data_IF_630204414174
#
_entry.id   IF_630204414174
#
_cell.length_a   1.000
_cell.length_b   1.000
_cell.length_c   1.000
_cell.angle_alpha   90.00
_cell.angle_beta   90.00
_cell.angle_gamma   90.00
#
_symmetry.space_group_name_H-M   'P 1'
#
loop_
_entity.id
_entity.type
_entity.pdbx_description
1 polymer ?
#
# COMPACT_ATOMS: atom_id res chain seq x y z
N UNK A 1 16.94 -2.80 -22.01
CA UNK A 1 15.50 -3.24 -22.48
C UNK A 1 14.83 -1.94 -22.23
N UNK A 2 13.80 -1.99 -23.13
CA UNK A 2 12.56 -1.02 -23.01
C UNK A 2 11.68 -1.47 -22.12
N UNK A 3 11.41 -0.69 -20.95
CA UNK A 3 10.54 -1.48 -19.81
C UNK A 3 9.13 -0.09 -19.85
N UNK A 4 8.00 -0.31 -19.80
CA UNK A 4 7.10 0.27 -19.82
C UNK A 4 6.18 0.25 -18.26
N UNK A 5 6.66 1.03 -17.01
CA UNK A 5 5.90 1.26 -16.08
C UNK A 5 4.60 1.73 -16.38
N UNK A 6 3.00 0.88 -16.42
CA UNK A 6 1.68 0.95 -16.35
C UNK A 6 0.94 1.23 -15.50
N UNK A 7 0.61 2.08 -15.18
CA UNK A 7 -0.96 2.71 -13.82
C UNK A 7 -2.02 3.25 -14.47
N UNK A 8 -3.00 3.53 -13.30
CA UNK A 8 -3.86 4.37 -13.92
C UNK A 8 -3.93 5.93 -13.98
N UNK A 9 -3.03 6.45 -13.02
CA UNK A 9 -2.67 7.49 -12.76
C UNK A 9 -1.38 7.51 -11.79
N UNK A 10 -1.18 9.35 -11.56
CA UNK A 10 0.40 9.51 -10.42
C UNK A 10 0.04 10.47 -9.53
N UNK A 11 -1.46 9.80 -8.76
CA UNK A 11 -2.27 10.63 -7.74
C UNK A 11 -1.05 10.15 -6.63
N UNK A 12 -1.67 11.04 -5.53
CA UNK A 12 -1.18 10.64 -4.09
C UNK A 12 -1.86 9.56 -3.61
N UNK A 13 -1.24 8.40 -3.97
CA UNK A 13 -1.31 7.01 -3.32
C UNK A 13 -0.16 6.07 -3.08
N UNK A 14 -0.55 4.95 -2.68
CA UNK A 14 0.29 4.05 -1.80
C UNK A 14 0.44 3.06 -3.51
N UNK A 15 0.03 2.82 -4.36
CA UNK A 15 0.76 1.72 -5.48
C UNK A 15 1.44 3.05 -6.71
N UNK A 16 1.03 4.49 -6.45
CA UNK A 16 1.64 5.29 -7.78
C UNK A 16 2.95 5.62 -7.03
N UNK A 17 3.28 5.48 -5.50
CA UNK A 17 4.58 5.89 -5.38
C UNK A 17 5.47 4.43 -5.39
N UNK A 18 5.22 3.33 -5.22
CA UNK A 18 5.62 2.18 -5.24
C UNK A 18 5.76 2.45 -6.89
N UNK A 19 5.58 2.80 -7.58
CA UNK A 19 5.35 2.71 -9.32
C UNK A 19 6.72 3.59 -9.65
N UNK A 20 6.35 4.56 -9.24
CA UNK A 20 7.02 5.73 -9.28
C UNK A 20 8.43 5.39 -8.83
N UNK A 21 8.89 4.91 -8.15
CA UNK A 21 10.23 4.26 -7.75
C UNK A 21 10.47 2.99 -8.05
N UNK A 22 10.00 2.16 -8.23
CA UNK A 22 10.24 1.06 -9.19
C UNK A 22 10.42 2.00 -10.97
N UNK A 23 10.16 2.67 -11.19
CA UNK A 23 10.62 2.84 -12.53
C UNK A 23 12.33 4.20 -12.31
N UNK A 24 12.05 4.95 -11.27
CA UNK A 24 13.23 5.57 -11.03
C UNK A 24 14.51 4.29 -10.85
N UNK A 25 14.41 3.60 -10.26
CA UNK A 25 15.41 2.00 -10.24
C UNK A 25 15.18 1.50 -11.44
N UNK A 26 14.49 0.95 -12.03
CA UNK A 26 14.27 0.52 -13.64
C UNK A 26 15.66 1.58 -14.54
N UNK A 27 15.13 2.28 -13.96
CA UNK A 27 16.05 3.63 -14.71
C UNK A 27 17.72 3.84 -14.63
N UNK A 28 17.62 4.14 -13.33
CA UNK A 28 19.00 3.91 -12.35
C UNK A 28 19.99 2.37 -12.89
N UNK A 29 18.96 1.13 -13.24
CA UNK A 29 19.75 0.23 -13.86
C UNK A 29 20.12 -0.15 -14.98
N UNK A 30 20.07 0.99 -15.83
CA UNK A 30 20.34 1.12 -16.95
C UNK A 30 19.41 1.05 -18.43
N UNK A 31 17.87 0.53 -17.58
CA UNK A 31 17.11 -0.05 -18.57
C UNK A 31 16.62 1.45 -19.22
N UNK A 32 15.76 1.54 -20.55
CA UNK A 32 15.00 2.63 -21.38
C UNK A 32 13.84 2.62 -20.58
N UNK A 33 13.48 3.59 -19.20
CA UNK A 33 11.74 3.54 -19.44
C UNK A 33 11.11 4.19 -18.52
N UNK A 34 9.82 4.12 -19.48
CA UNK A 34 8.53 5.20 -19.42
C UNK A 34 7.71 4.54 -18.28
N UNK A 35 6.80 5.97 -18.12
CA UNK A 35 5.46 5.55 -16.96
C UNK A 35 4.77 6.08 -17.86
N UNK A 36 3.79 5.02 -18.31
CA UNK A 36 2.62 5.06 -19.31
C UNK A 36 0.90 5.47 -18.07
N UNK A 37 0.42 6.52 -18.68
CA UNK A 37 -1.44 6.28 -17.63
C UNK A 37 -2.23 7.04 -17.93
N UNK A 38 -3.03 6.85 -17.88
CA UNK A 38 -4.30 7.31 -18.37
C UNK A 38 -5.83 7.82 -17.95
N UNK A 39 -5.62 8.57 -16.35
CA UNK A 39 -5.75 9.35 -15.89
C UNK A 39 -5.32 10.45 -16.10
N UNK A 40 -5.67 11.90 -15.55
CA UNK A 40 -4.56 13.10 -15.71
C UNK A 40 -4.29 14.09 -14.34
N UNK A 41 -4.20 12.65 -13.49
CA UNK A 41 -3.68 13.01 -11.97
C UNK A 41 -1.77 13.03 -12.12
N UNK A 42 -1.25 13.70 -11.48
CA UNK A 42 -0.03 14.28 -11.80
C UNK A 42 0.85 14.32 -10.79
N UNK A 43 0.97 13.70 -9.52
CA UNK A 43 1.84 13.95 -8.03
C UNK A 43 3.10 13.77 -8.22
N UNK A 44 3.20 12.86 -8.96
CA UNK A 44 4.96 12.02 -9.03
C UNK A 44 5.34 12.35 -10.10
N UNK A 45 4.55 13.23 -11.20
CA UNK A 45 5.58 13.45 -12.52
C UNK A 45 6.19 14.41 -12.29
N UNK A 46 6.96 15.14 -11.48
CA UNK A 46 7.98 15.86 -11.21
C UNK A 46 8.99 15.08 -10.76
N UNK A 47 9.23 14.21 -9.70
CA UNK A 47 9.63 13.20 -9.39
C UNK A 47 10.32 12.16 -10.54
N UNK A 48 9.43 11.95 -11.39
CA UNK A 48 9.82 11.24 -12.01
C UNK A 48 10.93 11.80 -12.98
N UNK A 49 10.51 12.64 -13.85
CA UNK A 49 11.09 13.61 -14.68
C UNK A 49 12.45 14.04 -14.37
N UNK A 50 12.50 14.83 -13.22
CA UNK A 50 13.69 14.85 -11.97
C UNK A 50 14.71 13.89 -12.21
N UNK A 51 14.02 12.41 -12.12
CA UNK A 51 14.80 11.66 -12.60
C UNK A 51 14.90 10.81 -13.31
N UNK A 52 15.01 11.39 -14.53
CA UNK A 52 15.22 10.75 -16.11
C UNK A 52 14.18 10.43 -16.16
N UNK A 53 12.97 9.33 -16.31
CA UNK A 53 12.18 8.45 -16.46
C UNK A 53 10.55 9.33 -17.07
N UNK A 54 10.60 9.36 -18.50
CA UNK A 54 9.52 9.67 -19.03
C UNK A 54 7.95 9.16 -19.02
N UNK A 55 6.98 10.06 -18.77
CA UNK A 55 5.85 10.19 -18.31
C UNK A 55 4.98 10.55 -19.36
N UNK A 56 3.79 9.05 -20.06
CA UNK A 56 3.62 9.47 -21.32
C UNK A 56 1.52 9.65 -20.86
N UNK A 57 1.07 10.08 -21.30
CA UNK A 57 -0.23 9.71 -20.96
C UNK A 57 -1.36 9.54 -21.76
N UNK A 58 -2.14 8.80 -21.76
CA UNK A 58 -2.73 8.04 -22.90
C UNK A 58 -4.18 8.33 -22.89
N UNK A 59 -4.70 8.85 -24.22
CA UNK A 59 -6.15 9.40 -23.91
C UNK A 59 -7.03 8.53 -23.75
N UNK A 60 -7.96 8.27 -22.90
CA UNK A 60 -9.02 7.51 -22.67
C UNK A 60 -10.00 7.00 -23.45
N UNK A 61 -10.04 6.68 -24.73
CA UNK A 61 -10.99 6.70 -26.12
C UNK A 61 -11.99 5.56 -25.28
N UNK A 62 -13.27 5.79 -25.78
CA UNK A 62 -14.53 4.82 -26.22
C UNK A 62 -14.11 2.98 -25.42
N UNK A 63 -14.69 3.39 -23.79
CA UNK A 63 -14.27 2.28 -23.06
C UNK A 63 -13.24 1.73 -22.51
N UNK A 64 -13.27 0.37 -22.11
CA UNK A 64 -11.89 -0.03 -21.93
C UNK A 64 -11.23 -0.66 -23.02
N UNK A 65 -11.57 -1.46 -23.97
CA UNK A 65 -10.94 -1.52 -25.50
C UNK A 65 -10.05 -0.61 -26.42
N UNK A 66 -11.34 0.40 -26.36
CA UNK A 66 -11.15 1.82 -26.98
C UNK A 66 -9.21 2.56 -26.36
N UNK A 67 -9.36 1.98 -24.82
CA UNK A 67 -8.11 2.33 -23.83
C UNK A 67 -6.93 1.76 -24.53
N UNK A 68 -7.44 0.28 -24.04
CA UNK A 68 -6.23 -1.13 -24.41
C UNK A 68 -5.44 -0.71 -25.98
N UNK A 69 -6.24 -0.47 -27.27
CA UNK A 69 -5.39 -0.22 -28.24
C UNK A 69 -4.87 1.17 -28.37
N UNK A 70 -5.57 2.37 -27.63
CA UNK A 70 -4.46 3.23 -27.47
C UNK A 70 -2.95 2.72 -26.74
N UNK A 71 -3.57 2.07 -25.80
CA UNK A 71 -2.16 1.63 -25.13
C UNK A 71 -1.34 0.53 -25.56
N UNK A 72 -1.74 -0.15 -26.89
CA UNK A 72 -0.82 -1.08 -27.78
C UNK A 72 -0.29 -0.17 -28.43
N UNK A 73 -0.71 1.14 -29.42
CA UNK A 73 -0.08 1.63 -30.25
C UNK A 73 1.16 2.25 -29.36
N UNK A 74 0.88 2.43 -28.70
CA UNK A 74 2.14 3.34 -27.41
C UNK A 74 3.53 2.43 -27.32
N UNK A 75 2.35 1.11 -26.67
CA UNK A 75 3.47 0.07 -26.69
C UNK A 75 4.57 -0.48 -27.58
N UNK A 76 3.98 -0.18 -28.99
CA UNK A 76 4.69 -0.78 -30.43
C UNK A 76 5.63 0.62 -30.57
N UNK A 77 4.77 1.93 -30.19
CA UNK A 77 5.99 3.18 -30.55
C UNK A 77 6.78 3.19 -29.57
N UNK A 78 7.19 2.97 -28.34
CA UNK A 78 8.11 2.74 -27.84
C UNK A 78 8.98 1.57 -27.95
N UNK A 79 8.65 -0.13 -28.27
CA UNK A 79 8.70 -0.95 -28.88
C UNK A 79 9.34 -1.56 -27.93
N UNK A 80 7.87 -1.45 -26.98
CA UNK A 80 8.49 -2.26 -25.09
C UNK A 80 8.94 -3.75 -25.42
N UNK A 81 9.99 -4.37 -24.68
CA UNK A 81 10.29 -5.04 -24.23
C UNK A 81 9.40 -5.94 -23.23
N UNK A 82 9.43 -4.84 -22.01
CA UNK A 82 8.59 -5.88 -20.65
C UNK A 82 7.84 -4.47 -20.85
N UNK A 83 6.08 -5.25 -19.92
CA UNK A 83 5.19 -4.01 -19.62
C UNK A 83 5.09 -4.55 -17.72
N UNK A 84 5.28 -3.55 -17.00
CA UNK A 84 4.76 -4.14 -15.54
C UNK A 84 3.47 -2.99 -15.06
N UNK A 85 2.63 -3.74 -14.86
CA UNK A 85 1.40 -2.96 -14.78
C UNK A 85 1.10 -3.24 -13.25
N UNK A 86 0.90 -1.76 -12.62
CA UNK A 86 0.03 -2.14 -11.12
C UNK A 86 -1.29 -1.78 -11.17
N UNK A 87 -1.94 -2.77 -10.51
CA UNK A 87 -3.50 -2.90 -10.08
C UNK A 87 -4.48 -3.59 -11.21
N UNK A 88 -5.72 -4.14 -10.70
CA UNK A 88 -6.86 -4.64 -11.90
C UNK A 88 -6.63 -4.20 -13.04
N UNK A 89 -6.88 -2.54 -13.04
CA UNK A 89 -7.87 -2.29 -14.05
C UNK A 89 -6.41 -1.82 -15.49
N UNK A 90 -5.64 -1.43 -14.84
CA UNK A 90 -4.04 -1.31 -15.65
C UNK A 90 -3.74 -2.70 -16.42
N UNK A 91 -3.69 -3.78 -15.22
CA UNK A 91 -3.37 -5.10 -15.54
C UNK A 91 -4.64 -5.40 -16.98
N UNK A 92 -5.36 -5.76 -17.05
CA UNK A 92 -6.86 -6.20 -18.05
C UNK A 92 -6.37 -4.80 -19.36
N UNK A 93 -6.07 -4.21 -19.09
CA UNK A 93 -5.58 -3.62 -20.10
C UNK A 93 -4.68 -3.42 -21.14
N UNK A 94 -3.51 -3.88 -20.00
CA UNK A 94 -2.03 -4.50 -20.51
C UNK A 94 -2.17 -5.87 -20.91
N UNK A 95 -2.99 -7.11 -20.41
CA UNK A 95 -3.57 -7.86 -21.28
C UNK A 95 -4.27 -8.11 -22.51
N UNK A 96 -5.25 -7.18 -22.69
CA UNK A 96 -5.61 -6.65 -23.97
C UNK A 96 -4.88 -5.69 -25.22
N UNK A 97 -3.84 -5.11 -24.78
CA UNK A 97 -3.07 -4.72 -25.68
C UNK A 97 -2.07 -5.80 -25.99
N UNK A 98 -1.80 -6.78 -25.46
CA UNK A 98 -0.65 -7.35 -25.74
C UNK A 98 -1.44 -8.36 -26.59
N UNK A 99 -2.82 -8.39 -26.76
CA UNK A 99 -3.30 -9.52 -28.00
C UNK A 99 -3.47 -8.54 -29.62
N UNK A 100 -3.20 -7.16 -29.29
CA UNK A 100 -3.85 -6.27 -30.12
C UNK A 100 -2.29 -5.56 -30.33
N UNK A 101 -1.41 -5.92 -30.04
CA UNK A 101 0.07 -5.74 -30.28
C UNK A 101 0.63 -6.38 -31.14
N UNK A 102 1.10 -6.36 -32.55
CA UNK A 102 1.95 -6.83 -33.34
C UNK A 102 3.45 -7.16 -32.82
N UNK A 103 4.03 -6.39 -32.02
CA UNK A 103 5.13 -6.79 -31.46
C UNK A 103 5.24 -7.28 -30.46
N UNK A 104 5.67 -8.97 -29.48
CA UNK A 104 5.78 -9.27 -28.78
C UNK A 104 6.24 -8.92 -27.50
N UNK A 105 6.05 -8.64 -26.46
CA UNK A 105 6.51 -8.16 -25.29
C UNK A 105 5.63 -9.00 -23.44
N UNK A 106 6.62 -9.06 -22.75
CA UNK A 106 6.27 -9.67 -21.74
C UNK A 106 5.50 -8.60 -20.90
N UNK A 107 5.03 -9.94 -20.29
CA UNK A 107 3.75 -9.04 -19.34
C UNK A 107 4.03 -9.14 -17.95
N UNK A 108 4.21 -8.36 -16.91
CA UNK A 108 3.86 -8.59 -15.60
C UNK A 108 3.23 -7.59 -14.56
N UNK A 109 1.82 -8.47 -14.36
CA UNK A 109 0.77 -7.93 -13.49
C UNK A 109 0.85 -7.90 -12.23
N UNK A 110 0.67 -6.63 -11.28
CA UNK A 110 0.72 -6.40 -10.19
C UNK A 110 -0.68 -6.64 -9.06
N UNK A 111 -0.71 -7.42 -8.35
CA UNK A 111 -1.91 -7.13 -7.26
C UNK A 111 -1.69 -6.60 -6.52
N UNK A 112 -2.30 -5.07 -6.05
CA UNK A 112 -1.94 -4.53 -4.54
C UNK A 112 -2.79 -4.04 -3.52
N UNK A 113 -3.97 -5.28 -3.67
CA UNK A 113 -5.12 -5.22 -2.48
C UNK A 113 -5.23 -6.26 -2.62
N UNK A 114 -5.73 -6.72 -1.11
CA UNK A 114 -5.97 -7.75 -0.38
C UNK A 114 -7.65 -8.22 -0.95
N UNK A 115 -8.00 -9.11 -1.64
CA UNK A 115 -8.84 -9.84 -2.12
C UNK A 115 -9.54 -10.50 -0.52
N UNK A 116 -10.59 -10.53 -0.18
CA UNK A 116 -11.09 -11.17 0.77
C UNK A 116 -12.05 -12.21 0.40
N UNK A 117 -12.73 -12.05 -0.92
CA UNK A 117 -13.55 -12.82 -1.78
C UNK A 117 -13.21 -12.52 -3.37
N UNK A 118 -12.87 -13.60 -3.62
CA UNK A 118 -13.17 -13.33 -5.23
C UNK A 118 -14.80 -12.87 -5.81
N UNK A 119 -15.02 -12.31 -6.57
CA UNK A 119 -16.54 -12.18 -7.10
C UNK A 119 -16.01 -12.40 -8.91
N UNK A 120 -17.27 -12.20 -9.62
CA UNK A 120 -16.78 -13.17 -10.63
C UNK A 120 -16.19 -12.16 -11.62
N UNK A 121 -16.36 -10.86 -11.41
CA UNK A 121 -15.29 -9.99 -12.62
C UNK A 121 -13.63 -10.35 -11.76
N UNK A 122 -13.39 -10.89 -10.56
CA UNK A 122 -12.13 -11.25 -10.56
C UNK A 122 -11.69 -12.70 -10.95
N UNK A 123 -12.87 -13.39 -11.18
CA UNK A 123 -12.75 -15.01 -11.43
C UNK A 123 -12.04 -14.57 -13.35
N UNK A 124 -12.86 -13.92 -13.74
CA UNK A 124 -13.00 -13.79 -15.36
C UNK A 124 -11.31 -12.57 -15.33
N UNK A 125 -10.78 -11.87 -14.33
CA UNK A 125 -9.23 -11.44 -14.38
C UNK A 125 -7.98 -12.76 -14.68
N UNK A 126 -8.52 -13.42 -13.59
CA UNK A 126 -7.30 -14.64 -13.20
C UNK A 126 -7.40 -15.38 -14.34
N UNK A 127 -8.82 -15.66 -15.00
CA UNK A 127 -8.45 -16.49 -16.18
C UNK A 127 -7.53 -15.46 -17.74
N UNK A 128 -8.02 -14.61 -17.34
CA UNK A 128 -7.30 -13.73 -18.49
C UNK A 128 -5.57 -13.77 -17.99
N UNK A 129 -4.81 -13.11 -17.01
CA UNK A 129 -4.00 -13.26 -16.73
C UNK A 129 -3.59 -14.54 -17.02
N UNK A 130 -4.49 -15.61 -16.68
CA UNK A 130 -3.32 -17.36 -17.05
C UNK A 130 -3.39 -17.11 -18.46
N UNK A 131 -3.76 -16.87 -19.08
CA UNK A 131 -3.19 -16.91 -20.98
C UNK A 131 -2.25 -15.39 -21.49
N UNK A 132 -2.37 -14.30 -20.17
CA UNK A 132 -1.87 -13.18 -21.16
C UNK A 132 -0.84 -12.56 -20.32
N UNK A 133 -1.16 -13.06 -18.85
CA UNK A 133 0.60 -12.48 -18.46
C UNK A 133 1.30 -13.66 -18.20
N UNK A 134 2.53 -12.76 -18.21
CA UNK A 134 3.77 -14.23 -17.88
C UNK A 134 4.25 -14.00 -16.36
N UNK A 135 4.17 -13.27 -15.47
CA UNK A 135 4.07 -13.32 -14.30
C UNK A 135 2.75 -12.26 -13.53
N UNK A 136 2.56 -13.11 -12.43
CA UNK A 136 1.44 -12.02 -11.58
C UNK A 136 2.43 -12.06 -10.30
N UNK A 137 2.51 -10.47 -9.69
CA UNK A 137 3.63 -10.34 -8.67
C UNK A 137 2.33 -9.90 -7.93
N UNK A 138 2.20 -10.31 -6.64
CA UNK A 138 1.21 -9.65 -4.77
C UNK A 138 2.22 -9.26 -4.36
N UNK A 139 1.66 -7.86 -3.42
CA UNK A 139 2.61 -7.06 -2.54
C UNK A 139 2.19 -8.14 -0.68
N UNK A 140 1.74 -8.95 -0.79
CA UNK A 140 1.93 -10.30 0.39
C UNK A 140 1.43 -10.96 -0.14
N UNK A 141 2.12 -11.93 1.35
CA UNK A 141 2.36 -13.69 1.09
C UNK A 141 0.86 -13.61 1.25
N UNK A 142 -0.01 -13.32 2.48
CA UNK A 142 -1.44 -13.36 2.64
C UNK A 142 -1.93 -13.85 1.31
N UNK A 143 -2.19 -12.89 0.46
CA UNK A 143 -2.26 -12.46 -1.06
C UNK A 143 -2.08 -13.06 -2.48
N UNK A 144 -1.03 -13.46 -2.00
CA UNK A 144 0.12 -14.21 -3.73
C UNK A 144 -0.67 -15.86 -2.86
N UNK A 145 -0.97 -16.62 -1.52
CA UNK A 145 -1.44 -17.63 -1.13
C UNK A 145 -2.52 -17.94 -1.73
N UNK A 146 -3.72 -16.69 -1.26
CA UNK A 146 -5.02 -16.87 -1.40
C UNK A 146 -5.33 -16.53 -3.19
N UNK A 147 -4.69 -16.18 -3.95
CA UNK A 147 -4.54 -16.59 -5.62
C UNK A 147 -4.43 -18.19 -5.88
N UNK A 148 -3.15 -18.52 -5.24
CA UNK A 148 -2.63 -19.87 -5.68
C UNK A 148 -3.88 -20.52 -5.23
N UNK A 149 -4.52 -20.41 -4.30
CA UNK A 149 -4.92 -21.39 -3.28
C UNK A 149 -6.90 -21.48 -4.06
N UNK A 150 -7.13 -20.48 -5.12
CA UNK A 150 -7.80 -19.67 -5.68
C UNK A 150 -7.89 -20.21 -6.75
N UNK A 151 -6.88 -20.17 -7.87
CA UNK A 151 -6.73 -20.66 -9.03
C UNK A 151 -4.80 -21.21 -9.07
N UNK A 152 -5.38 -22.60 -8.94
CA UNK A 152 -3.94 -23.26 -8.59
C UNK A 152 -3.44 -23.52 -10.02
N UNK A 153 -3.47 -23.08 -11.24
CA UNK A 153 -2.96 -22.66 -12.69
C UNK A 153 -2.43 -22.10 -12.69
N UNK A 154 -2.48 -20.66 -11.61
CA UNK A 154 -1.16 -19.45 -11.33
C UNK A 154 -0.16 -19.77 -10.33
N UNK A 155 -0.11 -21.41 -10.15
CA UNK A 155 1.06 -21.32 -9.00
C UNK A 155 2.39 -20.77 -9.78
N UNK A 156 2.65 -21.24 -11.05
CA UNK A 156 4.66 -21.44 -11.10
C UNK A 156 4.78 -19.76 -11.81
N UNK A 157 3.36 -18.94 -11.99
CA UNK A 157 3.50 -17.52 -12.84
C UNK A 157 3.16 -16.83 -11.21
N UNK A 158 3.01 -16.95 -10.32
CA UNK A 158 2.65 -15.99 -9.32
C UNK A 158 4.30 -16.05 -8.23
N UNK A 159 4.46 -14.69 -7.96
CA UNK A 159 5.44 -14.29 -6.72
C UNK A 159 4.95 -13.11 -5.80
N UNK A 160 5.58 -13.31 -5.17
CA UNK A 160 5.72 -11.68 -3.73
C UNK A 160 6.53 -10.96 -3.91
N UNK A 161 6.54 -10.03 -4.04
CA UNK A 161 7.35 -8.87 -3.82
C UNK A 161 6.76 -7.46 -2.94
N UNK A 162 6.83 -7.86 -1.68
CA UNK A 162 6.52 -7.27 -0.58
C UNK A 162 7.15 -5.14 -0.97
N UNK A 163 6.28 -4.15 -0.91
CA UNK A 163 6.63 -3.06 -0.71
C UNK A 163 7.80 -2.67 -0.34
N UNK A 164 8.50 -1.36 -0.61
CA UNK A 164 10.05 -0.64 0.15
C UNK A 164 9.29 0.23 0.77
N UNK A 165 10.20 0.93 1.68
CA UNK A 165 10.49 2.42 2.08
C UNK A 165 11.67 2.88 1.94
N UNK A 166 11.49 4.17 2.20
CA UNK A 166 12.64 5.07 1.97
C UNK A 166 12.99 5.02 3.97
N UNK A 167 14.18 4.36 3.79
CA UNK A 167 14.97 4.19 5.11
C UNK A 167 15.31 5.80 5.91
N UNK A 168 15.95 6.13 4.82
CA UNK A 168 16.53 7.54 5.39
C UNK A 168 15.31 8.48 5.44
N UNK A 169 14.59 9.00 4.72
CA UNK A 169 13.42 9.76 4.48
C UNK A 169 12.20 8.99 5.98
N UNK A 170 12.21 8.20 6.28
CA UNK A 170 11.95 7.57 7.39
C UNK A 170 12.70 6.84 8.45
N UNK A 171 13.49 8.22 8.90
CA UNK A 171 14.03 7.62 10.03
C UNK A 171 13.55 8.20 11.50
N UNK A 172 14.28 6.99 12.36
CA UNK A 172 13.59 7.56 13.71
C UNK A 172 13.49 8.51 14.43
N UNK A 173 12.52 9.58 14.73
CA UNK A 173 12.77 10.98 15.59
C UNK A 173 12.94 10.68 16.67
N UNK A 174 14.06 11.48 17.32
CA UNK A 174 14.02 11.67 19.01
C UNK A 174 13.15 12.26 19.31
N UNK A 175 12.00 12.40 18.47
CA UNK A 175 10.90 13.65 19.58
C UNK A 175 9.97 12.82 20.50
N UNK A 176 9.88 12.24 21.70
CA UNK A 176 9.77 11.49 22.35
C UNK A 176 8.78 12.20 23.25
N UNK A 177 7.53 12.03 23.20
CA UNK A 177 6.37 13.03 24.15
C UNK A 177 6.75 12.07 25.56
N UNK A 178 7.15 12.66 26.63
CA UNK A 178 7.69 11.77 27.86
C UNK A 178 6.33 12.06 29.04
N UNK A 179 5.47 13.12 28.53
CA UNK A 179 3.97 13.57 29.32
C UNK A 179 3.18 13.94 28.53
N UNK A 180 2.01 14.04 28.93
CA UNK A 180 0.71 13.91 28.36
C UNK A 180 0.00 13.09 27.95
N UNK A 181 -1.43 13.07 27.15
CA UNK A 181 -2.16 11.73 26.55
C UNK A 181 -0.96 10.91 25.18
N UNK A 182 -1.39 9.56 25.48
CA UNK A 182 -0.67 8.76 24.38
C UNK A 182 -1.23 8.85 23.26
N UNK A 183 -0.55 9.41 22.03
CA UNK A 183 -1.11 9.79 20.68
C UNK A 183 -0.50 8.75 19.89
N UNK A 184 -1.77 8.38 19.11
CA UNK A 184 -2.05 7.40 18.17
C UNK A 184 -2.33 7.96 16.99
N UNK A 185 -2.02 7.47 15.26
CA UNK A 185 -2.17 8.13 14.50
C UNK A 185 -2.46 6.60 13.73
N UNK A 186 -3.22 7.00 12.72
CA UNK A 186 -3.75 6.55 11.46
C UNK A 186 -3.57 7.31 10.11
N UNK A 187 -2.65 6.47 9.31
CA UNK A 187 -2.33 7.33 7.88
C UNK A 187 -3.17 6.51 7.10
N UNK A 188 -3.97 6.34 6.68
CA UNK A 188 -4.81 5.96 5.92
C UNK A 188 -6.20 6.25 4.93
N UNK A 189 -7.08 6.13 3.71
CA UNK A 189 -8.37 6.84 3.03
C UNK A 189 -9.16 6.19 3.88
N UNK A 190 -10.06 7.38 4.58
CA UNK A 190 -11.55 6.98 4.94
C UNK A 190 -12.57 5.95 4.40
N UNK A 191 -12.34 4.55 4.31
CA UNK A 191 -13.47 3.65 3.72
C UNK A 191 -13.75 2.63 4.99
N UNK A 192 -14.65 1.74 5.25
CA UNK A 192 -15.23 0.63 5.81
C UNK A 192 -14.40 -0.30 5.56
N UNK A 193 -13.30 -0.76 4.69
CA UNK A 193 -12.33 -1.35 5.07
C UNK A 193 -11.35 -0.95 5.97
N UNK A 194 -11.05 -0.04 6.27
CA UNK A 194 -9.80 0.80 6.94
C UNK A 194 -10.79 0.86 8.55
N UNK A 195 -12.13 0.23 8.71
CA UNK A 195 -12.59 0.46 10.29
C UNK A 195 -12.71 1.45 11.18
N UNK A 196 -12.48 3.06 10.58
CA UNK A 196 -12.54 4.09 11.19
C UNK A 196 -13.89 3.52 12.35
N UNK A 197 -15.09 3.31 11.86
CA UNK A 197 -16.05 3.19 12.61
C UNK A 197 -16.10 2.54 14.19
N UNK A 198 -15.23 1.09 13.89
CA UNK A 198 -14.78 0.12 14.77
C UNK A 198 -13.67 1.52 15.78
N UNK A 199 -12.56 1.83 15.09
CA UNK A 199 -11.88 2.63 16.19
C UNK A 199 -12.39 3.17 17.01
N UNK A 200 -13.70 4.45 16.73
CA UNK A 200 -14.28 5.24 17.40
C UNK A 200 -15.25 4.79 18.11
N UNK A 201 -15.54 3.41 18.07
CA UNK A 201 -16.12 2.98 19.32
C UNK A 201 -15.48 2.22 20.33
N UNK A 202 -14.24 1.61 20.01
CA UNK A 202 -12.94 1.59 20.64
C UNK A 202 -12.75 2.68 21.73
N UNK A 203 -12.49 4.23 21.12
CA UNK A 203 -12.17 5.38 21.60
C UNK A 203 -12.95 5.73 22.72
N UNK A 204 -14.62 5.35 22.34
CA UNK A 204 -15.36 5.38 23.42
C UNK A 204 -15.48 4.78 24.78
N UNK A 205 -15.17 3.50 24.22
CA UNK A 205 -14.58 2.24 25.82
C UNK A 205 -13.43 2.97 26.75
N UNK A 206 -12.88 3.41 25.95
CA UNK A 206 -11.60 4.20 26.48
C UNK A 206 -11.85 5.57 27.36
N UNK A 207 -12.84 6.28 26.87
CA UNK A 207 -12.56 7.77 27.86
C UNK A 207 -13.14 7.41 28.15
N UNK A 208 -14.64 6.52 28.52
CA UNK A 208 -15.47 5.88 29.52
C UNK A 208 -15.02 5.52 30.22
N UNK A 209 -13.16 5.12 30.69
CA UNK A 209 -12.72 4.44 31.37
C UNK A 209 -12.27 5.56 32.16
N UNK A 210 -11.87 6.73 31.59
CA UNK A 210 -10.91 7.56 31.86
C UNK A 210 -9.37 8.27 31.52
N UNK A 211 -9.45 7.46 30.07
CA UNK A 211 -8.16 6.75 29.98
C UNK A 211 -7.61 8.18 29.30
N UNK A 212 -6.26 8.61 29.40
CA UNK A 212 -5.81 9.72 28.48
C UNK A 212 -5.14 9.09 27.22
N UNK A 213 -5.90 9.59 26.50
CA UNK A 213 -5.01 9.43 24.84
C UNK A 213 -5.41 10.44 23.94
N UNK A 214 -4.78 10.06 22.48
CA UNK A 214 -5.57 10.82 21.38
C UNK A 214 -5.33 10.26 19.94
N UNK A 215 -6.40 10.55 19.19
CA UNK A 215 -6.26 9.53 18.39
C UNK A 215 -6.63 10.64 17.24
N UNK A 216 -5.41 10.64 16.15
CA UNK A 216 -5.44 11.43 14.81
C UNK A 216 -5.49 10.63 14.06
N UNK A 217 -6.79 10.64 12.99
CA UNK A 217 -6.61 10.04 11.94
C UNK A 217 -6.59 11.13 10.40
N UNK A 218 -5.43 10.90 9.43
CA UNK A 218 -5.20 11.11 8.37
C UNK A 218 -5.76 10.79 7.34
N UNK A 219 -6.44 11.39 6.90
CA UNK A 219 -7.11 10.46 5.63
C UNK A 219 -7.52 11.24 4.45
N UNK A 220 -8.24 11.01 3.55
CA UNK A 220 -8.91 11.86 1.98
C UNK A 220 -9.90 12.00 2.61
N UNK A 221 -9.88 13.62 1.96
CA UNK A 221 -10.61 14.58 2.08
C UNK A 221 -11.76 14.60 1.28
N UNK A 222 -12.40 14.02 0.16
CA UNK A 222 -13.73 14.23 0.05
C UNK A 222 -14.47 13.59 0.71
N UNK A 223 -15.90 14.91 1.14
CA UNK A 223 -16.79 14.97 1.45
C UNK A 223 -17.94 13.51 1.14
N UNK A 224 -17.26 12.19 1.96
CA UNK A 224 -18.23 10.85 1.49
C UNK A 224 -19.45 10.99 2.75
N UNK A 225 -20.47 9.98 2.30
CA UNK A 225 -21.56 9.36 3.06
C UNK A 225 -20.49 8.92 4.55
N UNK A 226 -19.49 7.99 3.92
CA UNK A 226 -19.09 7.40 5.38
C UNK A 226 -18.00 8.34 6.26
N UNK A 227 -17.24 9.15 5.77
CA UNK A 227 -17.39 10.43 6.55
C UNK A 227 -17.95 11.06 7.36
N UNK A 228 -19.16 11.65 7.07
CA UNK A 228 -20.54 12.38 7.79
C UNK A 228 -20.95 11.38 8.76
N UNK A 229 -21.08 9.68 8.39
CA UNK A 229 -21.07 8.81 9.91
C UNK A 229 -20.17 8.60 10.86
N UNK A 230 -19.09 9.05 10.47
CA UNK A 230 -18.14 8.73 11.25
C UNK A 230 -17.83 9.88 11.96
N UNK A 231 -18.34 11.36 11.47
CA UNK A 231 -18.21 12.28 12.38
C UNK A 231 -19.32 12.98 13.39
N UNK A 232 -20.78 12.09 12.71
CA UNK A 232 -21.45 12.12 13.60
C UNK A 232 -22.15 10.75 14.96
N UNK A 233 -20.67 9.95 14.59
CA UNK A 233 -20.44 9.20 16.20
C UNK A 233 -19.73 9.43 16.87
N UNK A 234 -18.83 10.12 16.06
CA UNK A 234 -17.62 10.88 17.33
C UNK A 234 -18.45 12.11 18.27
N UNK A 235 -19.35 12.94 17.59
CA UNK A 235 -20.16 13.71 18.17
C UNK A 235 -21.05 13.31 19.06
N UNK A 236 -21.76 12.01 18.49
CA UNK A 236 -22.71 11.15 19.47
C UNK A 236 -22.15 10.70 20.73
N UNK A 237 -20.92 10.36 20.70
CA UNK A 237 -19.96 9.58 21.23
C UNK A 237 -19.57 10.55 22.61
N UNK A 238 -19.45 12.29 22.11
CA UNK A 238 -19.01 12.81 22.64
C UNK A 238 -17.18 12.97 22.67
N UNK A 239 -16.43 12.46 21.56
CA UNK A 239 -14.90 12.15 21.62
C UNK A 239 -14.46 13.26 20.67
N UNK A 240 -14.99 14.07 21.06
CA UNK A 240 -14.18 15.68 19.55
C UNK A 240 -12.94 16.26 20.68
N UNK A 241 -12.74 15.83 21.64
CA UNK A 241 -11.47 15.86 22.49
C UNK A 241 -10.32 14.87 22.25
N UNK A 242 -10.94 13.76 22.15
CA UNK A 242 -9.94 12.70 21.45
C UNK A 242 -9.73 11.95 20.72
N UNK A 243 -10.30 12.03 19.76
CA UNK A 243 -10.57 11.71 18.37
C UNK A 243 -10.97 13.18 17.43
N UNK A 244 -10.15 12.79 16.52
CA UNK A 244 -9.77 14.11 15.42
C UNK A 244 -9.76 13.25 13.68
N UNK A 245 -10.40 13.97 12.86
CA UNK A 245 -10.59 13.39 11.44
C UNK A 245 -9.71 14.64 10.76
N UNK A 246 -8.44 14.12 9.97
CA UNK A 246 -7.78 15.06 9.38
C UNK A 246 -7.60 14.82 8.13
N UNK A 247 -7.34 15.88 7.07
CA UNK A 247 -6.88 15.68 5.68
C UNK A 247 -5.31 14.72 5.66
N UNK A 248 -5.52 14.12 4.30
CA UNK A 248 -4.48 13.85 3.98
C UNK A 248 -3.04 15.23 3.84
N UNK A 249 -2.22 14.98 4.50
CA UNK A 249 -0.78 15.75 4.01
C UNK A 249 -0.05 15.16 2.88
N UNK A 250 0.95 15.59 2.59
CA UNK A 250 2.15 15.42 1.94
C UNK A 250 3.56 15.17 2.70
N UNK A 251 3.17 15.60 3.79
CA UNK A 251 4.11 15.49 5.53
C UNK A 251 3.70 14.84 6.00
N UNK A 252 3.68 13.48 5.81
CA UNK A 252 3.39 11.79 6.53
C UNK A 252 4.79 11.89 7.62
N UNK A 253 5.77 12.13 7.33
CA UNK A 253 6.90 12.57 8.35
C UNK A 253 7.00 13.17 9.58
N UNK A 254 6.16 14.43 9.67
CA UNK A 254 6.11 15.08 10.70
C UNK A 254 4.46 14.41 11.53
N UNK A 255 3.80 13.68 10.90
CA UNK A 255 3.04 13.07 11.80
C UNK A 255 3.90 11.92 12.25
N UNK A 256 4.50 11.58 11.79
CA UNK A 256 5.12 10.23 12.11
C UNK A 256 5.95 10.35 13.64
N UNK A 257 7.00 11.88 13.46
CA UNK A 257 7.39 12.41 14.75
C UNK A 257 6.90 12.80 15.82
N UNK A 258 5.25 12.77 15.75
CA UNK A 258 4.47 13.29 16.58
C UNK A 258 3.56 12.32 17.17
N UNK A 259 3.70 11.17 16.75
CA UNK A 259 3.64 9.68 17.36
C UNK A 259 3.44 8.52 17.76
N UNK A 260 2.92 8.92 19.37
CA UNK A 260 3.46 7.69 19.74
C UNK A 260 3.87 6.05 19.25
N UNK A 261 1.96 5.75 18.75
CA UNK A 261 1.96 4.75 18.14
C UNK A 261 1.08 4.84 17.08
N UNK A 262 1.54 4.38 15.65
CA UNK A 262 1.46 4.07 14.74
C UNK A 262 -0.37 3.02 14.66
N UNK A 263 -1.49 3.30 14.57
CA UNK A 263 -2.71 2.39 14.56
C UNK A 263 -2.82 1.83 12.87
N UNK A 264 -3.25 0.72 12.86
CA UNK A 264 -4.03 0.17 11.89
C UNK A 264 -5.35 -0.68 11.97
N UNK A 265 -5.82 -0.29 12.09
CA UNK A 265 -7.44 -0.86 12.56
C UNK A 265 -8.41 -1.61 11.65
N UNK A 266 -7.40 -1.99 10.04
CA UNK A 266 -8.61 -2.50 9.00
C UNK A 266 -8.70 -4.00 8.96
N UNK A 267 -10.01 -4.42 8.20
CA UNK A 267 -10.44 -5.34 8.11
C UNK A 267 -9.60 -6.28 7.24
N UNK A 268 -8.92 -5.74 6.42
CA UNK A 268 -8.04 -6.31 6.01
C UNK A 268 -7.39 -5.73 5.10
N UNK A 269 -5.77 -6.08 4.73
CA UNK A 269 -4.78 -5.43 4.12
C UNK A 269 -3.85 -6.14 3.24
N UNK A 270 -2.80 -6.07 1.79
CA UNK A 270 -1.93 -6.12 1.23
C UNK A 270 -0.98 -5.87 2.15
N UNK A 271 0.21 -5.41 1.82
CA UNK A 271 1.53 -4.91 2.65
C UNK A 271 1.28 -3.62 3.10
N UNK A 272 0.76 -3.06 3.97
CA UNK A 272 0.55 -1.39 4.49
C UNK A 272 1.41 -0.40 4.14
N UNK A 273 1.66 0.69 3.16
CA UNK A 273 2.68 1.23 2.94
C UNK A 273 2.90 2.32 4.57
N UNK A 274 2.13 2.56 4.88
CA UNK A 274 1.98 3.48 5.94
C UNK A 274 2.61 2.62 7.21
N UNK A 275 1.86 1.15 7.54
CA UNK A 275 2.57 0.55 8.52
C UNK A 275 4.06 0.58 8.35
N UNK A 276 4.38 0.36 7.23
CA UNK A 276 5.95 -0.08 6.89
C UNK A 276 6.58 1.41 7.37
N UNK A 277 6.14 2.20 6.90
CA UNK A 277 6.57 3.67 7.14
C UNK A 277 6.74 3.99 8.88
N UNK A 278 6.09 3.56 9.59
CA UNK A 278 5.66 3.79 10.30
C UNK A 278 6.93 3.00 11.78
N UNK A 279 7.07 1.70 11.21
CA UNK A 279 7.93 0.79 11.77
C UNK A 279 9.44 1.18 11.34
N UNK A 280 9.56 1.46 9.56
CA UNK A 280 10.71 2.45 9.57
C UNK A 280 11.25 4.33 10.01
N UNK A 281 9.92 4.41 10.80
CA UNK A 281 10.13 5.94 11.61
C UNK A 281 10.40 5.39 13.01
N UNK A 282 10.82 3.72 13.33
CA UNK A 282 10.87 3.76 14.68
C UNK A 282 9.77 3.69 15.61
N UNK A 283 8.64 3.52 15.05
CA UNK A 283 7.11 3.77 16.13
C UNK A 283 6.87 2.06 16.68
N UNK A 284 6.22 2.19 17.50
CA UNK A 284 5.26 0.81 18.08
C UNK A 284 4.19 1.20 17.41
N UNK A 285 3.64 -0.24 16.97
CA UNK A 285 2.68 -0.45 15.53
C UNK A 285 1.19 -1.70 16.56
N UNK A 286 -0.09 -0.83 16.20
CA UNK A 286 -1.18 -1.47 16.94
C UNK A 286 -1.97 -1.77 15.66
N UNK A 287 -2.22 -3.13 15.34
CA UNK A 287 -2.75 -3.36 14.16
C UNK A 287 -3.61 -4.40 14.03
N UNK A 288 -4.77 -4.67 13.13
CA UNK A 288 -4.93 -5.75 13.29
C UNK A 288 -4.43 -7.08 12.48
N UNK A 289 -4.82 -8.40 13.53
CA UNK A 289 -4.02 -9.99 12.77
C UNK A 289 -4.51 -9.85 11.93
N UNK A 290 -4.55 -9.74 10.85
CA UNK A 290 -5.17 -9.86 9.15
C UNK A 290 -4.23 -9.73 8.15
N UNK A 291 -3.76 -10.48 7.67
CA UNK A 291 -3.42 -10.95 6.22
C UNK A 291 -1.47 -10.90 6.31
N UNK A 292 -0.45 -10.33 6.28
CA UNK A 292 0.58 -10.10 6.37
C UNK A 292 1.27 -9.23 7.79
N UNK A 293 0.40 -8.96 8.50
CA UNK A 293 0.79 -7.68 9.50
C UNK A 293 1.27 -8.46 10.80
N UNK A 294 0.96 -9.89 11.01
CA UNK A 294 1.67 -10.87 11.83
C UNK A 294 2.90 -11.10 11.63
N UNK A 295 3.03 -11.48 10.29
CA UNK A 295 4.99 -11.14 9.91
C UNK A 295 5.46 -10.06 10.28
N UNK A 296 5.22 -8.61 10.27
CA UNK A 296 6.17 -7.30 10.54
C UNK A 296 5.89 -6.94 11.98
N UNK A 297 4.69 -7.13 12.83
CA UNK A 297 4.49 -7.06 13.77
C UNK A 297 4.33 -8.24 14.89
N UNK A 298 5.17 -8.05 15.64
CA UNK A 298 5.16 -9.34 17.15
C UNK A 298 4.35 -8.88 18.35
N UNK A 299 3.34 -9.12 18.42
CA UNK A 299 2.93 -8.84 20.08
C UNK A 299 3.70 -9.08 20.92
N UNK A 300 3.38 -7.78 21.92
CA UNK A 300 4.79 -7.98 23.29
C UNK A 300 6.17 -7.71 22.80
N UNK A 301 6.95 -7.49 21.36
CA UNK A 301 7.88 -7.16 20.99
C UNK A 301 8.42 -5.32 19.99
N UNK A 302 7.32 -5.53 19.37
CA UNK A 302 7.48 -4.02 18.39
C UNK A 302 5.92 -3.34 18.38
N UNK A 303 4.81 -3.97 18.88
CA UNK A 303 3.73 -3.67 18.87
C UNK A 303 2.61 -4.79 19.50
N UNK A 304 1.54 -4.50 19.08
CA UNK A 304 -0.09 -4.94 19.45
C UNK A 304 -0.45 -5.91 17.96
N UNK A 305 -1.13 -6.61 18.24
CA UNK A 305 -2.43 -7.31 17.39
C UNK A 305 -3.33 -7.45 18.35
N UNK A 306 -4.53 -7.26 17.14
CA UNK A 306 -6.12 -7.56 17.70
C UNK A 306 -6.91 -7.69 16.50
N UNK A 307 -8.03 -8.57 16.72
CA UNK A 307 -9.42 -8.66 16.06
C UNK A 307 -10.09 -7.42 15.34
N UNK A 308 -10.33 -7.31 14.62
CA UNK A 308 -10.53 -6.05 13.89
C UNK A 308 -12.28 -6.12 13.87
N UNK A 309 -12.96 -7.24 14.30
CA UNK A 309 -13.97 -7.69 14.19
C UNK A 309 -14.52 -7.68 15.82
N UNK A 310 -13.99 -7.44 16.21
CA UNK A 310 -14.38 -7.26 17.69
C UNK A 310 -13.99 -6.19 18.35
N UNK A 311 -14.50 -4.90 18.41
CA UNK A 311 -14.36 -3.70 19.43
C UNK A 311 -13.96 -3.95 21.27
N UNK A 312 -14.30 -4.61 21.84
CA UNK A 312 -13.66 -5.12 22.82
C UNK A 312 -11.96 -5.26 22.85
N UNK A 313 -12.45 -6.22 21.95
CA UNK A 313 -10.78 -6.59 21.81
C UNK A 313 -9.49 -5.79 21.45
N UNK A 314 -9.97 -4.82 20.30
CA UNK A 314 -9.43 -3.56 19.84
C UNK A 314 -8.87 -2.35 21.47
N UNK A 315 -10.41 -2.24 21.95
CA UNK A 315 -10.41 -1.35 22.88
C UNK A 315 -9.78 -1.62 23.97
N UNK A 316 -9.53 -2.99 24.62
CA UNK A 316 -8.47 -3.57 25.80
C UNK A 316 -6.87 -3.98 25.16
N UNK A 317 -6.82 -4.08 23.90
CA UNK A 317 -5.07 -3.47 22.99
C UNK A 317 -4.97 -2.43 23.28
N UNK A 318 -5.88 -1.19 23.40
CA UNK A 318 -5.77 0.04 23.06
C UNK A 318 -5.39 0.79 24.93
N UNK A 319 -5.95 -0.22 25.57
CA UNK A 319 -5.99 0.07 26.71
C UNK A 319 -5.07 0.01 27.51
N UNK A 320 -4.67 -1.08 27.42
CA UNK A 320 -2.85 -1.94 27.59
C UNK A 320 -1.86 -0.83 27.03
N UNK A 321 -1.93 -0.68 25.56
CA UNK A 321 -0.90 0.48 25.09
C UNK A 321 -1.08 1.85 25.53
N UNK A 322 -2.02 2.61 25.81
CA UNK A 322 -2.51 3.58 26.90
C UNK A 322 -1.23 3.97 28.11
N UNK A 323 -1.72 2.40 28.95
CA UNK A 323 -1.25 2.35 29.69
C UNK A 323 0.56 1.82 30.06
N UNK A 324 0.90 1.65 28.98
CA UNK A 324 2.16 1.21 29.13
C UNK A 324 3.29 2.16 29.50
N UNK A 325 4.05 2.20 29.75
CA UNK A 325 4.96 3.27 30.15
C UNK A 325 5.98 3.04 28.99
N UNK A 326 6.42 4.79 28.39
CA UNK A 326 6.81 5.38 27.62
C UNK A 326 8.10 4.73 27.16
N UNK A 327 8.83 4.22 27.97
CA UNK A 327 9.70 3.28 27.48
C UNK A 327 10.04 1.99 26.73
N UNK A 328 8.74 1.14 27.37
CA UNK A 328 8.09 0.24 26.46
C UNK A 328 8.08 0.56 25.30
N UNK A 329 6.97 2.04 24.87
CA UNK A 329 7.13 2.51 23.49
C UNK A 329 7.91 2.33 22.41
N UNK A 330 8.95 3.42 23.57
CA UNK A 330 9.81 3.45 22.93
C UNK A 330 10.78 2.18 22.49
N UNK A 331 11.31 1.51 23.26
CA UNK A 331 11.36 -0.15 22.76
C UNK A 331 11.21 -1.24 21.56
N UNK A 332 9.71 -0.99 21.80
CA UNK A 332 8.79 -1.58 20.52
C UNK A 332 9.44 -0.84 19.62
N UNK A 333 9.47 0.89 19.21
CA UNK A 333 9.75 1.43 18.38
C UNK A 333 11.42 1.22 17.87
N UNK A 334 12.14 0.72 18.60
CA UNK A 334 13.68 0.46 18.12
C UNK A 334 13.50 -0.94 17.37
N UNK A 335 12.44 -1.91 18.09
CA UNK A 335 12.61 -3.22 17.25
C UNK A 335 11.76 -3.50 15.97
N UNK A 336 11.10 -2.14 15.85
CA UNK A 336 10.53 -1.56 14.48
C UNK A 336 10.98 -1.24 13.41
N UNK A 337 12.13 -0.14 14.10
CA UNK A 337 13.27 -0.32 12.82
C UNK A 337 13.97 -1.36 12.23
N UNK A 338 14.41 -1.94 13.02
CA UNK A 338 14.90 -3.29 13.01
C UNK A 338 13.95 -4.05 12.07
N UNK A 339 13.30 -4.70 11.73
CA UNK A 339 12.34 -4.85 11.18
C UNK A 339 12.05 -4.33 9.75
N UNK A 340 12.31 -2.89 9.70
CA UNK A 340 11.43 -2.28 8.30
C UNK A 340 13.46 -2.62 7.99
N UNK A 341 14.35 -2.28 8.41
CA UNK A 341 15.57 -2.38 8.11
C UNK A 341 15.74 -3.86 7.11
N UNK A 342 15.35 -4.81 7.56
CA UNK A 342 15.42 -6.43 7.26
C UNK A 342 14.10 -6.36 6.05
N UNK A 343 13.33 -5.73 6.42
CA UNK A 343 11.97 -6.20 5.29
C UNK A 343 11.39 -5.33 4.54
N UNK A 344 12.06 -4.28 4.17
CA UNK A 344 11.74 -2.98 3.57
C UNK A 344 12.35 -2.18 2.89
N UNK A 345 13.87 -2.73 2.76
CA UNK A 345 15.33 -1.81 2.32
C UNK A 345 14.72 -1.63 0.35
N UNK A 346 15.10 -0.89 -0.06
CA UNK A 346 14.91 -0.39 -1.22
C UNK A 346 15.58 -1.48 -2.21
N UNK A 347 16.61 -2.04 -1.59
CA UNK A 347 17.92 -2.46 -2.14
C UNK A 347 17.50 -3.89 -2.33
N UNK A 348 16.43 -4.63 -1.87
CA UNK A 348 16.08 -5.75 -1.46
C UNK A 348 14.64 -5.84 -2.79
N UNK A 349 13.62 -4.96 -2.90
CA UNK A 349 12.97 -4.41 -3.56
C UNK A 349 13.43 -5.04 -5.25
N UNK A 350 14.69 -3.55 -5.40
CA UNK A 350 15.53 -3.54 -6.85
C UNK A 350 15.98 -4.41 -7.04
N UNK A 351 15.94 -5.78 -5.78
CA UNK A 351 17.34 -6.92 -6.35
C UNK A 351 16.03 -8.07 -6.96
N UNK A 352 14.78 -7.96 -6.35
CA UNK A 352 13.47 -8.85 -6.62
C UNK A 352 12.96 -8.58 -7.93
N UNK A 353 12.95 -6.79 -8.43
CA UNK A 353 12.33 -6.91 -9.83
C UNK A 353 13.89 -7.10 -10.63
N UNK A 354 14.43 -6.66 -10.64
CA UNK A 354 16.03 -7.02 -11.19
C UNK A 354 15.91 -8.24 -11.66
N UNK A 355 15.72 -9.14 -10.63
CA UNK A 355 15.84 -11.03 -10.75
C UNK A 355 14.65 -11.35 -11.95
N UNK A 356 13.20 -10.81 -11.38
CA UNK A 356 12.12 -11.06 -12.13
C UNK A 356 12.38 -11.10 -13.68
N UNK A 357 12.70 -9.66 -14.07
CA UNK A 357 13.08 -8.85 -15.49
C UNK A 357 14.06 -10.10 -16.33
N UNK A 358 15.32 -10.02 -15.75
CA UNK A 358 16.37 -11.09 -16.20
C UNK A 358 15.58 -12.70 -16.38
N UNK A 359 14.78 -13.23 -15.29
CA UNK A 359 14.85 -14.02 -15.17
C UNK A 359 13.01 -14.46 -16.86
N UNK A 360 12.47 -13.15 -16.95
CA UNK A 360 11.57 -13.24 -18.36
C UNK A 360 12.43 -12.84 -19.30
N UNK A 361 13.79 -12.08 -19.49
CA UNK A 361 14.29 -11.85 -20.67
C UNK A 361 15.15 -13.50 -21.49
N UNK A 362 15.51 -14.18 -20.01
CA UNK A 362 16.01 -15.28 -20.46
C UNK A 362 15.44 -16.29 -21.71
N UNK A 363 13.79 -16.30 -20.97
CA UNK A 363 12.84 -16.82 -21.49
C UNK A 363 12.53 -16.71 -22.96
N UNK A 364 12.41 -18.06 -24.08
CA UNK A 364 12.27 -17.40 -25.36
C UNK A 364 10.63 -16.61 -25.35
N UNK A 365 10.37 -16.07 -26.41
CA UNK A 365 9.28 -14.97 -26.40
C UNK A 365 8.19 -15.98 -27.32
#
# INVERSE_FOLDING_TARGET
>A
MRIVCFLRSLGLGGIERQMSGLAVLLKEAGHDVVVMKYISEDFYRSYLEENGVRVEHIDKKWGSLGTSLAVARKLEEFSADIVISFAPSPGLKACYAKLMCRRKFRLVVSERNYLRRFHINDWYRFFVYHFLADRIVSNSHAQMQHIISSFPMLEGKTSCIVNFVDLEKHKPSHRHHQEGPVRLSVISRLCRRKNTHGLIKAAKELKDKGLSFHISWYGSTRETRYLRKCMKTIEKYGLKDVFEILEATRDVKSIYEETDVFCLPSFYEGTSNSMCEALASGLAVACSDVSDNALYVKHGKNGWLFNPHSVADMAGTLEEIISSRRETLQAYGRESRVIAEEKFPIERFNREYIGLIEDLSKAEL
#
